data_IF_078638271606
#
_entry.id   IF_078638271606
#
_cell.length_a   1.000
_cell.length_b   1.000
_cell.length_c   1.000
_cell.angle_alpha   90.00
_cell.angle_beta   90.00
_cell.angle_gamma   90.00
#
_symmetry.space_group_name_H-M   'P 1'
#
loop_
_entity.id
_entity.type
_entity.pdbx_description
1 polymer ?
#
# COMPACT_ATOMS: atom_id res chain seq x y z
N UNK A 1 8.32 6.41 3.71
CA UNK A 1 7.97 6.24 1.97
C UNK A 1 7.39 5.16 1.31
N UNK A 2 6.88 4.88 0.21
CA UNK A 2 6.59 3.40 -0.35
C UNK A 2 6.84 4.38 -1.68
N UNK A 3 7.31 3.06 -2.32
CA UNK A 3 8.39 3.42 -3.78
C UNK A 3 7.08 3.02 -4.75
N UNK A 4 6.78 4.28 -5.26
CA UNK A 4 6.11 3.62 -6.47
C UNK A 4 6.99 3.80 -7.57
N UNK A 5 6.63 2.52 -8.39
CA UNK A 5 7.94 2.42 -9.87
C UNK A 5 7.29 2.03 -10.95
N UNK A 6 7.86 2.13 -12.17
CA UNK A 6 7.57 2.04 -13.18
C UNK A 6 8.43 1.57 -14.54
N UNK A 7 8.58 1.60 -15.82
CA UNK A 7 9.09 1.40 -16.76
C UNK A 7 8.71 2.21 -17.83
N UNK A 8 9.39 2.58 -18.60
CA UNK A 8 9.24 3.57 -20.24
C UNK A 8 10.06 2.53 -21.60
N UNK A 9 9.39 2.76 -22.61
CA UNK A 9 9.77 2.24 -23.69
C UNK A 9 10.13 3.27 -24.58
N UNK A 10 9.92 3.10 -25.61
CA UNK A 10 10.71 3.47 -27.40
C UNK A 10 11.73 4.54 -27.38
N UNK A 11 11.21 5.70 -27.48
CA UNK A 11 12.16 6.82 -28.00
C UNK A 11 12.74 7.53 -26.18
N UNK A 12 11.99 7.32 -25.38
CA UNK A 12 11.97 7.86 -23.90
C UNK A 12 13.68 7.76 -23.48
N UNK A 13 14.10 7.99 -23.06
CA UNK A 13 15.68 8.25 -22.70
C UNK A 13 15.50 8.36 -21.29
N UNK A 14 17.19 7.42 -20.44
CA UNK A 14 17.46 7.62 -19.06
C UNK A 14 18.04 9.48 -19.47
N UNK A 15 17.01 10.34 -18.33
CA UNK A 15 17.22 11.47 -18.08
C UNK A 15 15.91 12.22 -18.45
N UNK A 16 15.20 11.52 -19.13
CA UNK A 16 13.78 11.96 -19.36
C UNK A 16 12.66 12.21 -18.12
N UNK A 17 12.40 13.33 -17.97
CA UNK A 17 11.20 13.79 -16.29
C UNK A 17 10.06 12.71 -16.55
N UNK A 18 9.79 12.34 -15.39
CA UNK A 18 8.55 11.41 -14.89
C UNK A 18 8.09 12.33 -14.11
N UNK A 19 6.81 12.78 -14.11
CA UNK A 19 5.56 13.29 -13.07
C UNK A 19 5.16 12.32 -12.84
N UNK A 20 4.48 12.12 -11.21
CA UNK A 20 3.67 10.72 -10.61
C UNK A 20 3.06 11.63 -10.03
N UNK A 21 1.02 11.55 -9.97
CA UNK A 21 0.68 12.44 -9.53
C UNK A 21 -0.27 10.92 -8.94
N UNK A 22 -0.67 11.45 -7.29
CA UNK A 22 -1.28 10.62 -6.04
C UNK A 22 -2.13 11.79 -5.54
N UNK A 23 -3.63 12.05 -6.05
CA UNK A 23 -4.64 13.07 -5.57
C UNK A 23 -3.77 14.46 -6.51
N UNK A 24 -3.97 15.33 -5.34
CA UNK A 24 -3.65 16.57 -5.77
C UNK A 24 -1.93 16.65 -5.71
N UNK A 25 -0.95 15.51 -5.16
CA UNK A 25 0.17 16.09 -5.09
C UNK A 25 0.80 15.01 -6.19
N UNK A 26 2.18 16.11 -6.53
CA UNK A 26 3.05 15.75 -7.57
C UNK A 26 4.55 15.59 -7.23
N UNK A 27 4.77 14.32 -7.67
CA UNK A 27 6.51 13.56 -7.37
C UNK A 27 7.21 13.58 -8.90
N UNK A 28 8.29 14.50 -8.73
CA UNK A 28 9.17 14.33 -9.84
C UNK A 28 10.31 12.89 -9.78
N UNK A 29 10.60 12.67 -10.60
CA UNK A 29 11.72 11.72 -10.87
C UNK A 29 12.73 11.89 -12.47
N UNK A 30 13.50 10.81 -12.55
CA UNK A 30 13.87 10.92 -14.03
C UNK A 30 13.99 9.21 -14.27
N UNK A 31 13.96 9.36 -15.73
CA UNK A 31 14.15 7.84 -16.21
C UNK A 31 15.76 7.35 -15.96
N UNK A 32 15.67 5.88 -15.53
CA UNK A 32 17.28 5.12 -15.16
C UNK A 32 17.81 5.09 -16.49
N UNK A 33 19.19 4.31 -16.16
CA UNK A 33 19.53 4.16 -17.69
C UNK A 33 19.23 2.81 -17.84
N UNK A 34 19.05 1.83 -17.55
CA UNK A 34 18.14 0.69 -17.78
C UNK A 34 16.20 0.82 -18.31
N UNK A 35 15.62 1.64 -18.35
CA UNK A 35 14.35 2.36 -18.68
C UNK A 35 13.24 2.01 -17.36
N UNK A 36 13.87 2.00 -16.49
CA UNK A 36 13.16 1.88 -14.99
C UNK A 36 13.23 3.37 -14.78
N UNK A 37 11.74 3.79 -14.13
CA UNK A 37 11.87 4.81 -12.85
C UNK A 37 10.81 4.76 -11.39
N UNK A 38 11.83 5.90 -10.62
CA UNK A 38 10.98 5.21 -9.11
C UNK A 38 10.55 6.86 -8.56
N UNK A 39 10.04 6.74 -7.76
CA UNK A 39 9.67 7.82 -6.69
C UNK A 39 9.20 7.24 -5.39
N UNK A 40 9.47 8.29 -4.13
CA UNK A 40 8.87 8.23 -3.29
C UNK A 40 7.85 9.04 -2.63
N UNK A 41 6.65 7.97 -2.20
CA UNK A 41 5.46 8.86 -2.24
C UNK A 41 5.44 8.47 -0.11
N UNK A 42 5.07 9.56 0.04
CA UNK A 42 3.94 9.02 1.81
C UNK A 42 2.90 8.24 2.14
N UNK A 43 3.08 7.18 2.88
CA UNK A 43 2.28 6.39 2.88
C UNK A 43 0.55 7.00 2.81
N UNK A 44 0.23 7.89 3.75
CA UNK A 44 -0.86 9.16 4.42
C UNK A 44 -1.00 9.41 3.13
N UNK A 45 -0.51 9.93 2.05
CA UNK A 45 -1.34 10.14 0.80
C UNK A 45 -1.57 8.82 0.21
N UNK A 46 -0.75 8.26 -0.10
CA UNK A 46 -1.42 6.65 -0.87
C UNK A 46 -2.66 5.82 -0.02
N UNK A 47 -2.56 6.36 1.23
CA UNK A 47 -3.74 5.86 1.95
C UNK A 47 -5.30 6.43 1.80
N UNK A 48 -5.41 7.89 1.36
CA UNK A 48 -6.62 8.28 1.10
C UNK A 48 -6.48 8.56 -0.28
N UNK A 49 -5.78 7.94 -1.42
CA UNK A 49 -5.79 8.14 -2.76
C UNK A 49 -6.03 6.51 -3.17
N UNK A 50 -6.63 6.32 -4.33
CA UNK A 50 -7.44 4.63 -5.40
C UNK A 50 -6.53 4.99 -6.54
N UNK A 51 -5.78 5.78 -6.88
CA UNK A 51 -4.79 5.60 -7.77
C UNK A 51 -3.55 6.47 -8.03
N UNK A 52 -3.12 6.16 -8.78
CA UNK A 52 -1.42 6.57 -9.51
C UNK A 52 -1.35 6.98 -10.69
N UNK A 53 -0.93 8.53 -11.10
CA UNK A 53 -1.07 8.22 -12.94
C UNK A 53 0.75 8.88 -12.70
N UNK A 54 1.09 8.20 -14.15
CA UNK A 54 2.38 8.77 -14.36
C UNK A 54 2.73 9.40 -16.00
N UNK A 55 3.64 10.59 -16.12
CA UNK A 55 3.42 10.92 -17.26
C UNK A 55 4.98 11.48 -17.61
N UNK A 56 5.59 10.74 -18.69
CA UNK A 56 7.01 11.27 -19.44
C UNK A 56 6.89 12.16 -20.29
N UNK A 57 7.80 12.67 -20.39
CA UNK A 57 7.69 13.84 -21.60
C UNK A 57 9.10 13.60 -22.13
N UNK A 58 9.70 12.99 -23.89
CA UNK A 58 10.64 12.66 -23.92
C UNK A 58 10.83 13.96 -25.21
N UNK A 59 12.10 13.85 -25.47
CA UNK A 59 12.61 14.99 -26.46
C UNK A 59 13.40 14.46 -27.50
N UNK A 60 13.39 14.65 -28.88
CA UNK A 60 14.61 14.15 -29.75
C UNK A 60 15.42 14.92 -30.05
N UNK A 61 16.54 14.67 -30.56
CA UNK A 61 17.55 15.79 -30.62
C UNK A 61 17.26 16.62 -31.99
N UNK A 62 16.18 16.55 -32.38
CA UNK A 62 15.70 17.72 -33.53
C UNK A 62 14.79 19.11 -32.80
N UNK A 63 14.56 18.58 -31.51
CA UNK A 63 13.80 19.80 -30.36
C UNK A 63 12.06 19.37 -30.47
N UNK A 64 11.81 17.55 -30.99
CA UNK A 64 10.11 17.47 -30.97
C UNK A 64 10.32 16.98 -29.72
N UNK A 65 8.89 16.97 -29.28
CA UNK A 65 8.48 16.89 -27.90
C UNK A 65 7.17 15.39 -27.98
N UNK A 66 7.13 14.87 -27.10
CA UNK A 66 5.65 14.31 -27.13
C UNK A 66 5.87 13.35 -25.79
N UNK A 67 4.91 12.92 -25.24
CA UNK A 67 4.50 12.42 -23.77
C UNK A 67 3.86 11.42 -24.06
N UNK A 68 4.00 10.11 -22.84
CA UNK A 68 3.21 8.91 -22.70
C UNK A 68 2.65 9.33 -21.29
N UNK A 69 1.40 8.44 -20.95
CA UNK A 69 1.11 8.43 -19.64
C UNK A 69 0.83 7.35 -19.45
N UNK A 70 0.30 6.76 -18.10
CA UNK A 70 -0.30 5.46 -17.82
C UNK A 70 -1.03 5.96 -16.58
N UNK A 71 -1.43 5.32 -16.06
CA UNK A 71 -2.50 5.23 -14.93
C UNK A 71 -2.87 3.58 -13.89
N UNK A 72 -2.67 3.81 -12.89
CA UNK A 72 -2.67 2.70 -12.17
C UNK A 72 -3.72 2.37 -10.91
N UNK A 73 -4.51 1.88 -10.94
CA UNK A 73 -6.08 1.85 -9.75
C UNK A 73 -5.42 0.67 -8.55
N UNK A 74 -5.71 1.05 -6.99
CA UNK A 74 -5.20 0.31 -6.22
C UNK A 74 -6.01 0.30 -5.22
N UNK A 75 -6.19 -0.60 -4.64
CA UNK A 75 -7.20 -0.79 -3.09
C UNK A 75 -6.08 -0.57 -1.82
N UNK A 76 -6.90 -0.03 -1.02
CA UNK A 76 -6.38 0.61 0.91
C UNK A 76 -7.22 -0.91 1.63
N UNK A 77 -6.64 -1.32 2.73
CA UNK A 77 -6.96 -1.96 3.54
C UNK A 77 -6.02 -1.81 4.81
N UNK A 78 -6.65 -0.75 5.19
CA UNK A 78 -6.35 -0.36 6.92
C UNK A 78 -6.95 -1.33 8.20
N UNK A 79 -7.80 -2.03 7.54
CA UNK A 79 -8.95 -2.56 8.72
C UNK A 79 -8.26 -3.56 9.30
N UNK A 80 -7.73 -3.64 10.70
CA UNK A 80 -7.52 -4.77 11.31
C UNK A 80 -8.64 -5.28 11.00
N UNK A 81 -8.84 -6.79 11.61
CA UNK A 81 -9.75 -7.89 11.85
C UNK A 81 -10.01 -7.33 13.50
N UNK A 82 -11.61 -7.87 13.78
CA UNK A 82 -11.86 -7.86 14.97
C UNK A 82 -11.65 -9.17 15.86
N UNK A 83 -10.95 -9.83 16.56
CA UNK A 83 -10.94 -10.79 17.01
C UNK A 83 -11.53 -10.66 18.82
N UNK A 84 -11.80 -11.79 18.68
CA UNK A 84 -13.27 -11.95 19.64
C UNK A 84 -12.75 -13.32 20.78
N UNK A 85 -12.70 -13.56 21.84
CA UNK A 85 -12.37 -14.78 22.85
C UNK A 85 -13.28 -14.52 23.95
N UNK A 86 -14.18 -15.37 24.53
CA UNK A 86 -14.51 -15.73 25.60
C UNK A 86 -14.22 -17.29 26.52
N UNK A 87 -14.42 -16.95 27.76
CA UNK A 87 -14.23 -18.06 28.72
C UNK A 87 -15.80 -18.05 29.82
N UNK A 88 -16.11 -19.14 29.63
CA UNK A 88 -17.76 -19.64 29.55
C UNK A 88 -17.80 -19.52 30.99
N UNK A 89 -18.74 -19.50 31.89
CA UNK A 89 -18.28 -19.97 33.45
C UNK A 89 -17.31 -21.23 33.79
N UNK A 90 -16.82 -21.12 34.63
CA UNK A 90 -16.00 -22.39 35.09
C UNK A 90 -16.54 -23.43 36.06
N UNK A 91 -17.72 -23.01 36.09
CA UNK A 91 -18.86 -23.69 36.31
C UNK A 91 -20.25 -23.40 36.80
N UNK A 92 -21.85 -24.00 36.55
CA UNK A 92 -23.02 -23.33 36.39
C UNK A 92 -23.04 -22.12 37.09
N UNK A 93 -22.34 -21.82 38.07
CA UNK A 93 -22.82 -20.39 39.06
C UNK A 93 -21.53 -19.61 38.66
N UNK A 94 -20.35 -20.10 38.28
CA UNK A 94 -18.90 -19.24 38.21
C UNK A 94 -18.33 -19.39 39.92
N UNK A 95 -19.01 -20.09 40.28
CA UNK A 95 -17.95 -20.84 41.79
C UNK A 95 -17.37 -22.05 41.75
N UNK A 96 -16.24 -21.98 42.86
CA UNK A 96 -15.61 -22.89 42.95
C UNK A 96 -16.01 -23.20 44.58
N UNK A 97 -16.85 -24.42 44.80
CA UNK A 97 -17.31 -25.24 46.05
C UNK A 97 -15.96 -26.02 46.50
N UNK A 98 -16.26 -26.33 47.68
CA UNK A 98 -15.08 -27.02 48.30
C UNK A 98 -14.99 -28.90 47.34
N UNK A 99 -15.85 -29.29 47.28
CA UNK A 99 -16.11 -30.51 46.58
C UNK A 99 -15.45 -30.53 45.14
N UNK A 100 -15.87 -29.25 44.46
CA UNK A 100 -15.37 -29.13 43.04
C UNK A 100 -13.75 -28.47 43.28
N UNK A 101 -13.52 -27.56 43.99
CA UNK A 101 -11.63 -27.58 44.36
C UNK A 101 -11.00 -28.74 44.32
N UNK A 102 -11.67 -29.99 44.60
CA UNK A 102 -10.94 -30.71 44.20
C UNK A 102 -10.65 -31.98 43.10
N UNK A 103 -11.34 -31.52 42.35
CA UNK A 103 -11.30 -32.28 40.94
C UNK A 103 -11.04 -31.37 39.61
N UNK A 104 -10.42 -32.32 38.60
CA UNK A 104 -10.22 -31.43 37.11
C UNK A 104 -11.67 -31.27 36.64
N UNK A 105 -11.59 -29.69 36.43
CA UNK A 105 -12.95 -29.17 35.49
C UNK A 105 -12.39 -28.47 34.46
N UNK A 106 -12.81 -28.69 33.54
CA UNK A 106 -12.87 -28.35 31.99
C UNK A 106 -13.11 -26.79 31.97
N UNK A 107 -12.26 -25.73 31.65
CA UNK A 107 -12.79 -24.54 31.64
C UNK A 107 -12.99 -24.33 29.46
N UNK A 108 -13.76 -24.05 29.22
CA UNK A 108 -14.68 -23.73 28.13
C UNK A 108 -14.44 -21.89 27.78
N UNK A 109 -14.93 -21.82 26.42
CA UNK A 109 -15.24 -20.34 26.25
C UNK A 109 -16.16 -20.50 24.66
#
# INVERSE_FOLDING_TARGET
>A
TIAVTGQVGNEVKAGDAVTVNVGTEAYQTTVNADKTWNVNVPGSVLEVNSDVSATVTTRDPAGNVTTANASHAYGVDTVAPTALISIDNVTSDNVINAAESGQTIAVTG
#
